data_IF_148871317483
#
_entry.id   IF_148871317483
#
_cell.length_a   1.000
_cell.length_b   1.000
_cell.length_c   1.000
_cell.angle_alpha   90.00
_cell.angle_beta   90.00
_cell.angle_gamma   90.00
#
_symmetry.space_group_name_H-M   'P 1'
#
loop_
_entity.id
_entity.type
_entity.pdbx_description
1 polymer ?
#
# COMPACT_ATOMS: atom_id res chain seq x y z
N UNK A 1 11.30 -1.92 23.99
CA UNK A 1 10.82 -1.65 22.99
C UNK A 1 12.27 -1.59 21.86
N UNK A 2 12.63 -0.73 22.01
CA UNK A 2 14.18 -0.51 20.99
C UNK A 2 14.21 -1.96 19.99
N UNK A 3 14.81 -2.92 21.03
CA UNK A 3 15.83 -4.17 20.77
C UNK A 3 14.58 -4.94 19.45
N UNK A 4 13.56 -4.99 19.58
CA UNK A 4 12.79 -5.59 18.47
C UNK A 4 12.87 -4.81 17.35
N UNK A 5 12.40 -3.22 17.34
CA UNK A 5 12.91 -2.72 16.12
C UNK A 5 14.14 -2.82 15.43
N UNK A 6 15.19 -2.40 16.05
CA UNK A 6 16.41 -2.99 15.68
C UNK A 6 16.59 -4.35 14.93
N UNK A 7 16.00 -5.24 15.64
CA UNK A 7 16.14 -6.40 15.44
C UNK A 7 15.57 -6.63 14.09
N UNK A 8 14.20 -6.26 13.94
CA UNK A 8 13.38 -6.37 12.63
C UNK A 8 14.26 -5.76 11.26
N UNK A 9 14.92 -4.20 11.79
CA UNK A 9 15.10 -4.33 10.37
C UNK A 9 16.71 -4.49 10.05
N UNK A 10 17.54 -4.84 11.32
CA UNK A 10 18.34 -5.41 10.64
C UNK A 10 18.45 -7.12 9.85
N UNK A 11 17.78 -7.82 10.56
CA UNK A 11 17.22 -8.96 9.53
C UNK A 11 16.64 -8.53 8.57
N UNK A 12 15.65 -7.75 8.48
CA UNK A 12 15.07 -7.27 6.32
C UNK A 12 16.49 -6.55 5.74
N UNK A 13 16.91 -6.21 6.11
CA UNK A 13 18.50 -5.25 5.58
C UNK A 13 19.52 -6.72 5.47
N UNK A 14 19.44 -7.70 6.21
CA UNK A 14 20.68 -8.56 6.00
C UNK A 14 19.60 -9.85 5.41
N UNK A 15 18.83 -9.89 5.14
CA UNK A 15 17.65 -10.59 4.17
C UNK A 15 17.91 -10.57 2.65
N UNK A 16 17.46 -9.08 2.50
CA UNK A 16 17.60 -8.58 1.23
C UNK A 16 18.51 -9.51 0.13
N UNK A 17 20.35 -9.15 0.95
CA UNK A 17 21.19 -9.65 -0.45
C UNK A 17 20.96 -11.25 -0.45
N UNK A 18 20.73 -12.12 0.79
CA UNK A 18 20.56 -13.67 0.59
C UNK A 18 19.80 -13.94 -0.39
N UNK A 19 18.45 -13.06 -0.38
CA UNK A 19 17.39 -13.39 -1.52
C UNK A 19 17.56 -13.12 -2.57
N UNK A 20 18.53 -11.83 -2.99
CA UNK A 20 19.27 -11.61 -4.37
C UNK A 20 19.97 -12.41 -4.77
N UNK A 21 20.82 -13.39 -3.89
CA UNK A 21 21.53 -14.41 -4.10
C UNK A 21 21.12 -16.14 -4.47
N UNK A 22 19.48 -16.14 -3.45
CA UNK A 22 18.87 -17.10 -4.18
C UNK A 22 18.28 -16.93 -5.33
N UNK A 23 17.50 -15.62 -5.78
CA UNK A 23 16.81 -15.26 -7.28
C UNK A 23 17.83 -15.50 -8.19
N UNK A 24 18.96 -15.12 -7.97
CA UNK A 24 20.26 -15.12 -8.94
C UNK A 24 20.79 -16.79 -9.45
N UNK A 25 20.66 -17.85 -8.10
CA UNK A 25 21.10 -19.15 -8.87
C UNK A 25 19.63 -19.91 -9.39
N UNK A 26 18.35 -19.07 -8.60
CA UNK A 26 17.16 -19.66 -9.64
C UNK A 26 17.12 -19.10 -10.52
N UNK A 27 17.26 -18.39 -10.86
CA UNK A 27 16.76 -17.22 -12.05
C UNK A 27 15.45 -16.98 -12.28
N UNK A 28 15.14 -16.07 -10.43
CA UNK A 28 13.72 -15.26 -10.21
C UNK A 28 13.93 -13.68 -10.36
N UNK A 29 13.61 -13.92 -11.21
CA UNK A 29 13.54 -12.02 -11.72
C UNK A 29 11.96 -11.64 -12.76
N UNK A 30 12.26 -10.25 -12.20
CA UNK A 30 10.98 -9.51 -12.63
C UNK A 30 10.87 -9.66 -14.54
N UNK A 31 10.10 -9.78 -15.08
CA UNK A 31 10.30 -10.16 -16.26
C UNK A 31 10.10 -8.53 -17.10
N UNK A 32 11.81 -8.59 -18.03
CA UNK A 32 11.55 -7.33 -18.57
C UNK A 32 10.33 -6.99 -19.85
N UNK A 33 9.24 -6.20 -19.54
CA UNK A 33 7.97 -5.67 -20.29
C UNK A 33 8.21 -4.45 -20.79
N UNK A 34 8.60 -4.01 -21.96
CA UNK A 34 8.24 -2.70 -22.56
C UNK A 34 7.53 -1.69 -21.70
N UNK A 35 6.44 -1.98 -20.56
CA UNK A 35 5.06 -0.92 -20.03
C UNK A 35 6.36 -0.75 -18.52
N UNK A 36 7.53 -1.37 -18.61
CA UNK A 36 7.97 -1.26 -17.10
C UNK A 36 9.57 -0.28 -17.06
N UNK A 37 9.71 0.50 -16.39
CA UNK A 37 10.58 1.56 -16.21
C UNK A 37 11.58 1.89 -16.59
N UNK A 38 12.03 -0.08 -15.23
CA UNK A 38 13.63 -0.59 -15.46
C UNK A 38 14.22 -1.76 -16.12
N UNK A 39 15.23 -2.17 -16.71
CA UNK A 39 16.16 -2.22 -18.12
C UNK A 39 16.51 -3.38 -17.93
N UNK A 40 16.71 -3.67 -16.61
CA UNK A 40 17.59 -4.42 -16.03
C UNK A 40 16.61 -5.99 -15.40
N UNK A 41 17.57 -6.79 -15.48
CA UNK A 41 16.74 -8.44 -14.46
C UNK A 41 16.89 -8.30 -13.03
N UNK A 42 15.73 -8.21 -12.06
CA UNK A 42 15.76 -7.55 -10.54
C UNK A 42 14.96 -8.55 -9.93
N UNK A 43 15.23 -9.30 -9.28
CA UNK A 43 15.11 -10.05 -7.51
C UNK A 43 13.27 -9.44 -7.71
N UNK A 44 12.58 -10.00 -7.61
CA UNK A 44 11.46 -9.52 -6.91
C UNK A 44 10.60 -9.88 -5.69
N UNK A 45 11.21 -11.24 -4.70
CA UNK A 45 11.06 -11.10 -3.84
C UNK A 45 11.40 -10.62 -2.54
N UNK A 46 11.44 -9.26 -2.56
CA UNK A 46 11.41 -8.73 -1.67
C UNK A 46 10.47 -8.86 -0.21
N UNK A 47 9.28 -8.97 -0.73
CA UNK A 47 8.39 -9.19 0.08
C UNK A 47 9.32 -10.20 1.27
N UNK A 48 9.11 -11.36 0.95
CA UNK A 48 9.73 -12.06 1.86
C UNK A 48 11.09 -11.77 3.23
N UNK A 49 12.07 -10.85 2.50
CA UNK A 49 12.84 -10.20 3.00
C UNK A 49 11.91 -9.15 4.60
N UNK A 50 11.22 -8.74 4.26
CA UNK A 50 10.49 -7.66 4.86
C UNK A 50 9.32 -8.34 5.61
N UNK A 51 9.04 -9.38 5.49
CA UNK A 51 7.49 -10.31 6.26
C UNK A 51 8.55 -10.96 7.14
N UNK A 52 9.40 -12.11 6.56
CA UNK A 52 10.68 -13.27 7.30
C UNK A 52 10.49 -12.29 8.40
N UNK A 53 11.46 -11.04 8.55
CA UNK A 53 11.53 -10.36 9.45
C UNK A 53 10.76 -10.02 10.56
N UNK A 54 9.55 -9.39 9.66
CA UNK A 54 8.83 -9.25 10.77
C UNK A 54 7.85 -10.26 11.58
N UNK A 55 8.01 -11.83 11.26
CA UNK A 55 6.96 -12.62 11.76
C UNK A 55 8.28 -13.20 12.71
N UNK A 56 9.12 -13.01 12.18
CA UNK A 56 10.56 -13.75 13.35
C UNK A 56 10.81 -12.85 14.61
N UNK A 57 10.72 -11.75 14.27
CA UNK A 57 10.59 -10.83 15.73
C UNK A 57 8.95 -10.56 16.13
N UNK A 58 8.33 -10.64 15.73
CA UNK A 58 6.64 -10.66 16.25
C UNK A 58 6.55 -12.06 17.08
N UNK A 59 6.44 -13.14 16.52
CA UNK A 59 6.59 -14.58 17.16
C UNK A 59 7.03 -14.77 18.35
N UNK A 60 8.72 -14.21 18.21
CA UNK A 60 9.62 -14.23 19.04
C UNK A 60 8.98 -13.06 20.72
N UNK A 61 7.96 -11.96 20.04
CA UNK A 61 7.77 -11.26 20.93
C UNK A 61 6.07 -12.02 22.02
N UNK A 62 5.53 -12.46 21.34
CA UNK A 62 4.09 -12.84 21.33
C UNK A 62 5.09 -14.53 22.51
N UNK A 63 5.67 -15.19 22.02
CA UNK A 63 6.83 -16.56 22.51
C UNK A 63 6.80 -15.83 24.38
N UNK A 64 7.76 -14.53 24.41
CA UNK A 64 8.09 -14.64 25.99
C UNK A 64 7.35 -13.65 26.58
N UNK A 65 6.91 -12.68 25.74
CA UNK A 65 6.24 -11.31 26.34
C UNK A 65 4.56 -12.24 26.73
N UNK A 66 3.56 -12.71 25.91
CA UNK A 66 2.39 -12.99 26.15
C UNK A 66 1.75 -11.64 26.32
N UNK A 67 2.17 -10.78 25.68
CA UNK A 67 1.20 -9.50 26.07
C UNK A 67 -0.08 -8.99 24.91
N UNK A 68 -0.11 -10.04 23.95
CA UNK A 68 -1.56 -9.88 22.74
C UNK A 68 -2.14 -10.73 23.14
N UNK A 69 -3.90 -10.66 23.28
CA UNK A 69 -4.95 -11.48 23.03
C UNK A 69 -4.79 -11.64 21.31
N UNK A 70 -4.74 -13.05 20.76
CA UNK A 70 -4.15 -13.62 19.66
C UNK A 70 -5.22 -13.63 18.76
N UNK A 71 -6.36 -14.45 19.73
CA UNK A 71 -7.92 -14.65 20.13
C UNK A 71 -8.93 -13.16 18.98
N UNK A 72 -8.45 -12.24 19.60
CA UNK A 72 -9.37 -10.74 18.85
C UNK A 72 -8.24 -10.58 17.19
N UNK A 73 -7.15 -10.63 17.31
CA UNK A 73 -6.63 -10.12 15.71
C UNK A 73 -6.55 -12.08 14.83
N UNK A 74 -7.01 -12.84 15.81
CA UNK A 74 -6.79 -13.84 14.39
C UNK A 74 -7.63 -13.93 13.14
N UNK A 75 -8.24 -13.19 12.97
CA UNK A 75 -8.93 -12.78 11.06
C UNK A 75 -7.75 -11.96 10.56
N UNK A 76 -7.13 -11.06 11.32
CA UNK A 76 -6.18 -10.27 10.68
C UNK A 76 -4.91 -11.10 10.07
N UNK A 77 -4.48 -12.27 11.37
CA UNK A 77 -3.33 -12.92 11.08
C UNK A 77 -3.93 -13.98 10.19
N UNK A 78 -4.96 -14.94 10.17
CA UNK A 78 -5.30 -15.48 9.18
C UNK A 78 -5.38 -14.97 7.54
N UNK A 79 -6.14 -13.64 7.21
CA UNK A 79 -5.74 -13.14 6.15
C UNK A 79 -4.65 -12.83 5.52
N UNK A 80 -4.03 -12.00 6.69
CA UNK A 80 -2.32 -11.54 6.27
C UNK A 80 -1.50 -13.09 5.87
N UNK A 81 -1.58 -14.25 6.40
CA UNK A 81 -1.22 -15.34 6.30
C UNK A 81 -1.69 -15.62 4.95
N UNK A 82 -2.99 -15.75 4.36
CA UNK A 82 -3.07 -16.07 2.98
C UNK A 82 -2.37 -15.43 2.20
N UNK A 83 -2.68 -14.38 2.09
CA UNK A 83 -1.66 -13.09 0.87
C UNK A 83 -0.81 -13.14 1.26
N UNK A 84 0.21 -12.99 2.07
CA UNK A 84 1.65 -13.45 1.88
C UNK A 84 1.71 -14.84 1.30
N UNK A 85 1.09 -16.06 1.98
CA UNK A 85 1.73 -17.42 1.29
C UNK A 85 1.38 -17.30 -0.60
N UNK A 86 0.23 -17.25 -0.96
CA UNK A 86 0.01 -17.13 -1.91
C UNK A 86 0.83 -15.94 -2.91
N UNK A 87 0.87 -14.90 -2.62
CA UNK A 87 1.96 -13.79 -3.07
C UNK A 87 3.06 -14.35 -3.24
N UNK A 88 4.01 -14.77 -2.55
CA UNK A 88 4.90 -15.26 -2.78
C UNK A 88 5.03 -16.59 -3.89
N UNK A 89 4.05 -17.39 -3.47
CA UNK A 89 3.60 -18.49 -4.60
C UNK A 89 3.17 -17.51 -6.00
N UNK A 90 2.03 -16.98 -6.12
CA UNK A 90 2.31 -16.03 -7.27
C UNK A 90 3.25 -15.27 -7.83
N UNK A 91 4.66 -14.82 -7.05
CA UNK A 91 6.10 -13.94 -7.45
C UNK A 91 6.74 -15.30 -7.66
N UNK A 92 6.89 -16.43 -7.64
CA UNK A 92 7.21 -17.54 -8.05
C UNK A 92 6.62 -18.28 -9.42
N UNK A 93 5.56 -18.38 -9.31
CA UNK A 93 4.94 -19.34 -10.39
C UNK A 93 4.29 -18.19 -11.83
N UNK A 94 4.16 -16.70 -11.22
CA UNK A 94 3.67 -16.20 -12.29
C UNK A 94 2.21 -16.54 -12.12
N UNK A 95 1.22 -16.64 -11.26
CA UNK A 95 -0.09 -17.13 -11.50
C UNK A 95 -1.12 -16.48 -12.00
N UNK A 96 -2.54 -16.73 -12.70
CA UNK A 96 -3.26 -16.35 -13.97
C UNK A 96 -3.88 -14.74 -12.27
N UNK A 97 -4.58 -14.17 -13.47
CA UNK A 97 -5.39 -12.58 -12.40
C UNK A 97 -6.90 -13.16 -11.78
N UNK A 98 -6.86 -14.11 -11.96
CA UNK A 98 -8.39 -15.20 -11.41
C UNK A 98 -8.09 -16.01 -10.42
N UNK A 99 -6.97 -16.47 -10.46
CA UNK A 99 -6.33 -16.87 -8.81
C UNK A 99 -6.01 -16.16 -7.47
N UNK A 100 -4.78 -15.10 -8.25
CA UNK A 100 -4.88 -13.41 -7.49
C UNK A 100 -6.40 -13.23 -6.92
N UNK A 101 -7.23 -13.16 -7.75
CA UNK A 101 -8.60 -12.40 -7.20
C UNK A 101 -9.20 -13.28 -6.42
N UNK A 102 -9.07 -14.67 -6.60
CA UNK A 102 -9.52 -15.82 -5.47
C UNK A 102 -8.99 -15.46 -4.05
N UNK A 103 -7.87 -15.31 -3.72
CA UNK A 103 -7.14 -15.11 -2.63
C UNK A 103 -7.10 -13.98 -2.23
N UNK A 104 -7.44 -12.98 -2.41
CA UNK A 104 -7.80 -11.72 -2.32
C UNK A 104 -9.59 -11.70 -1.40
N UNK A 105 -10.23 -12.39 -2.30
CA UNK A 105 -11.76 -13.12 -1.77
C UNK A 105 -11.55 -13.73 -0.17
N UNK A 106 -10.63 -14.72 -0.27
CA UNK A 106 -10.77 -15.50 0.74
C UNK A 106 -10.43 -14.74 1.63
N UNK A 107 -9.18 -13.96 1.90
CA UNK A 107 -8.67 -12.90 3.03
C UNK A 107 -9.67 -11.90 3.43
N UNK A 108 -10.42 -11.40 2.53
CA UNK A 108 -11.46 -10.09 2.83
C UNK A 108 -12.60 -11.00 3.54
N UNK A 109 -13.13 -12.51 3.06
CA UNK A 109 -14.15 -12.51 3.68
C UNK A 109 -13.81 -13.18 5.13
N UNK A 110 -12.78 -13.57 5.31
CA UNK A 110 -11.76 -14.16 7.01
C UNK A 110 -12.19 -12.82 7.98
N UNK A 111 -11.46 -11.70 7.23
CA UNK A 111 -12.03 -10.50 7.82
C UNK A 111 -13.31 -9.81 7.90
N UNK A 112 -13.74 -10.05 6.85
CA UNK A 112 -15.41 -8.96 6.72
C UNK A 112 -16.24 -10.03 7.51
N UNK A 113 -16.00 -11.36 7.37
CA UNK A 113 -16.97 -11.95 8.78
C UNK A 113 -16.88 -12.10 9.77
N UNK A 114 -15.48 -11.55 10.64
CA UNK A 114 -14.93 -11.78 11.96
C UNK A 114 -15.99 -10.20 12.23
N UNK A 115 -16.30 -10.32 14.06
CA UNK A 115 -16.48 -9.60 14.80
C UNK A 115 -15.65 -8.07 14.18
N UNK A 116 -14.61 -8.19 13.95
CA UNK A 116 -13.86 -6.74 12.89
C UNK A 116 -14.24 -6.52 11.84
N UNK A 117 -15.40 -5.51 11.89
CA UNK A 117 -15.52 -5.41 10.62
C UNK A 117 -16.06 -4.18 10.90
N UNK A 118 -16.54 -3.15 9.56
CA UNK A 118 -16.78 -1.75 9.79
C UNK A 118 -18.89 -2.12 10.47
N UNK A 119 -18.32 -1.08 11.23
CA UNK A 119 -20.36 -1.28 12.11
C UNK A 119 -20.58 0.09 11.65
N UNK A 120 -19.68 1.29 11.67
CA UNK A 120 -20.25 2.55 11.58
C UNK A 120 -19.65 3.01 10.35
N UNK A 121 -20.57 4.25 10.05
CA UNK A 121 -19.64 5.11 9.15
C UNK A 121 -20.73 6.64 9.63
N UNK A 122 -19.23 6.96 10.32
CA UNK A 122 -19.03 8.25 12.09
C UNK A 122 -20.40 8.18 12.28
N UNK A 123 -21.28 8.34 12.76
CA UNK A 123 -21.84 8.49 13.69
C UNK A 123 -23.20 7.02 13.37
N UNK A 124 -23.16 7.07 12.19
CA UNK A 124 -24.55 5.72 11.52
C UNK A 124 -24.29 4.64 11.75
N UNK A 125 -24.72 3.67 12.48
CA UNK A 125 -24.71 2.44 12.46
C UNK A 125 -24.89 1.85 11.21
N UNK A 126 -24.74 1.12 10.70
CA UNK A 126 -24.58 0.15 9.34
C UNK A 126 -25.87 -1.13 9.54
N UNK A 127 -26.52 -0.89 8.94
CA UNK A 127 -27.74 -2.28 8.60
C UNK A 127 -26.94 -3.72 8.64
N UNK A 128 -27.65 -4.82 8.99
CA UNK A 128 -26.86 -6.38 8.93
C UNK A 128 -26.39 -6.40 7.62
N UNK A 129 -25.02 -6.89 7.46
CA UNK A 129 -24.61 -7.24 6.16
C UNK A 129 -23.76 -6.16 5.79
N UNK A 130 -24.21 -5.24 5.85
CA UNK A 130 -23.20 -3.80 4.97
C UNK A 130 -22.25 -3.35 5.64
N UNK A 131 -22.03 -3.44 6.83
CA UNK A 131 -20.68 -3.64 7.31
C UNK A 131 -19.46 -4.30 6.68
N UNK A 132 -20.28 -5.53 7.06
CA UNK A 132 -19.24 -6.98 6.11
C UNK A 132 -19.24 -6.52 4.78
N UNK A 133 -20.16 -6.00 3.97
CA UNK A 133 -19.96 -6.00 2.15
C UNK A 133 -19.18 -4.64 2.08
N UNK A 134 -19.28 -3.60 2.99
CA UNK A 134 -18.26 -2.62 2.68
C UNK A 134 -16.98 -3.21 3.20
N UNK A 135 -16.96 -3.94 4.07
CA UNK A 135 -15.29 -4.38 4.39
C UNK A 135 -14.77 -5.24 3.80
N UNK A 136 -15.44 -6.27 2.84
CA UNK A 136 -14.94 -6.67 2.19
C UNK A 136 -14.72 -6.09 0.61
N UNK A 137 -15.11 -5.34 0.09
CA UNK A 137 -15.34 -4.30 -0.68
C UNK A 137 -13.82 -3.23 -0.61
N UNK A 138 -13.76 -3.11 0.81
CA UNK A 138 -12.70 -2.46 1.17
C UNK A 138 -11.01 -2.85 0.94
N UNK A 139 -11.21 -3.61 1.70
CA UNK A 139 -10.13 -4.71 1.75
C UNK A 139 -9.03 -4.53 0.48
N UNK A 140 -10.54 -5.25 -0.63
CA UNK A 140 -10.03 -5.78 -2.22
C UNK A 140 -9.49 -5.00 -2.60
N UNK A 141 -10.53 -3.30 -2.41
CA UNK A 141 -9.98 -2.25 -3.17
C UNK A 141 -8.84 -1.66 -2.92
N UNK A 142 -7.98 -1.81 -1.55
CA UNK A 142 -6.92 -1.73 -0.90
C UNK A 142 -5.74 -2.37 -1.36
N UNK A 143 -5.79 -3.71 -1.07
CA UNK A 143 -4.52 -4.89 -1.96
C UNK A 143 -4.52 -4.51 -3.17
N UNK A 144 -5.37 -4.51 -3.78
CA UNK A 144 -5.21 -3.95 -5.08
C UNK A 144 -4.57 -2.43 -5.46
N UNK A 145 -4.64 -1.80 -4.94
CA UNK A 145 -4.57 -0.19 -4.59
C UNK A 145 -2.99 -0.32 -4.62
N UNK A 146 -2.42 -1.17 -3.27
CA UNK A 146 -1.22 -0.98 -2.98
C UNK A 146 -0.25 -2.25 -4.22
N UNK A 147 -1.12 -2.84 -5.03
CA UNK A 147 -0.40 -3.71 -5.94
C UNK A 147 -0.45 -2.81 -7.08
N UNK A 148 -0.85 -1.91 -7.26
CA UNK A 148 -0.63 -1.22 -8.86
C UNK A 148 -0.06 0.22 -8.45
N UNK A 149 0.36 0.38 -6.99
CA UNK A 149 0.96 1.79 -7.17
C UNK A 149 2.65 1.10 -6.94
N UNK A 150 2.85 -0.15 -6.78
CA UNK A 150 4.28 -0.72 -6.66
C UNK A 150 4.79 -0.83 -8.32
N UNK A 151 4.93 0.36 -8.90
CA UNK A 151 5.47 0.58 -10.15
C UNK A 151 6.66 1.13 -10.73
N UNK A 152 7.30 1.72 -9.25
CA UNK A 152 8.18 2.18 -9.32
C UNK A 152 9.17 2.00 -7.67
N UNK A 153 10.61 1.55 -7.72
CA UNK A 153 11.42 1.34 -6.53
C UNK A 153 10.65 2.98 -5.44
N UNK A 154 10.65 2.56 -4.61
CA UNK A 154 10.78 3.21 -3.18
C UNK A 154 9.34 3.63 -3.12
N UNK A 155 8.10 3.27 -3.88
CA UNK A 155 6.77 4.25 -3.65
C UNK A 155 5.73 3.52 -3.19
N UNK A 156 5.68 2.10 -3.30
CA UNK A 156 5.33 1.16 -2.24
C UNK A 156 5.41 0.61 -0.69
N UNK A 157 7.21 0.47 -1.35
CA UNK A 157 7.08 0.31 0.53
C UNK A 157 7.77 1.58 1.33
N UNK A 158 7.73 2.75 0.76
CA UNK A 158 7.41 4.05 1.21
C UNK A 158 6.17 4.80 1.80
N UNK A 159 5.17 4.47 0.55
CA UNK A 159 3.86 4.92 1.41
C UNK A 159 3.08 3.63 2.51
N UNK A 160 3.67 2.90 2.11
CA UNK A 160 3.41 1.50 3.40
C UNK A 160 4.33 1.95 4.80
N UNK A 161 5.46 2.62 4.65
CA UNK A 161 6.71 3.30 5.66
C UNK A 161 5.67 3.91 6.77
N UNK A 162 5.30 5.30 6.24
CA UNK A 162 4.43 6.41 6.59
C UNK A 162 3.23 6.18 6.77
N UNK A 163 2.52 5.19 6.14
CA UNK A 163 1.20 4.53 7.01
C UNK A 163 1.19 3.95 8.06
N UNK A 164 1.93 2.73 8.10
CA UNK A 164 2.29 2.01 9.30
C UNK A 164 3.23 2.91 10.21
N UNK A 165 3.82 3.64 10.16
CA UNK A 165 3.98 4.59 11.00
C UNK A 165 3.17 5.27 11.71
N UNK A 166 2.14 6.26 11.03
CA UNK A 166 1.01 6.71 11.61
C UNK A 166 0.17 6.21 12.58
N UNK A 167 -0.05 4.50 11.70
CA UNK A 167 -1.20 3.60 12.69
C UNK A 167 -0.17 3.11 13.97
N UNK A 168 0.43 3.21 13.70
CA UNK A 168 1.19 2.86 15.15
C UNK A 168 1.28 3.94 16.05
N UNK A 169 1.91 4.95 15.66
CA UNK A 169 1.52 6.34 16.34
C UNK A 169 0.52 6.54 17.20
N UNK A 170 -0.67 6.46 16.24
CA UNK A 170 -2.07 6.38 16.86
C UNK A 170 -2.58 5.14 17.92
N UNK A 171 -2.36 3.73 17.14
CA UNK A 171 -2.58 2.59 18.14
C UNK A 171 -1.36 3.09 19.61
N UNK A 172 -0.32 3.34 19.79
CA UNK A 172 0.25 3.79 20.56
C UNK A 172 -0.58 4.80 22.05
N UNK A 173 -1.06 6.19 21.19
CA UNK A 173 -1.69 6.82 21.91
C UNK A 173 -3.59 6.12 22.63
N UNK A 174 -3.54 5.26 21.85
CA UNK A 174 -4.91 4.38 22.13
C UNK A 174 -4.36 3.36 23.23
N UNK A 175 -3.01 3.07 23.74
CA UNK A 175 -2.71 2.03 24.23
C UNK A 175 -3.23 0.74 23.62
N UNK A 176 -2.91 0.47 22.45
CA UNK A 176 -3.63 -0.22 21.57
C UNK A 176 -2.24 -0.88 21.43
N UNK A 177 -2.19 -2.50 22.05
CA UNK A 177 -0.64 -3.24 21.76
C UNK A 177 -0.59 -3.70 20.64
N UNK A 178 -1.44 -3.66 19.51
CA UNK A 178 -0.74 -3.55 17.89
C UNK A 178 -0.10 -2.37 17.55
N UNK A 179 0.63 -1.46 18.32
CA UNK A 179 1.17 -0.48 17.83
C UNK A 179 2.61 -0.81 17.52
N UNK A 180 3.03 -1.97 18.23
CA UNK A 180 4.33 -2.97 18.35
C UNK A 180 4.71 -3.58 16.97
N UNK A 181 3.41 -4.15 16.53
CA UNK A 181 3.64 -5.07 15.27
C UNK A 181 4.05 -4.18 13.90
N UNK A 182 2.70 -2.54 14.13
CA UNK A 182 2.86 -1.81 13.09
C UNK A 182 4.75 -1.22 12.94
N UNK A 183 5.22 -0.91 14.16
CA UNK A 183 6.49 -0.38 14.16
C UNK A 183 7.25 -1.24 13.57
N UNK A 184 6.98 -3.18 14.02
CA UNK A 184 8.04 -3.79 13.44
C UNK A 184 7.80 -3.53 12.20
N UNK A 185 7.13 -3.49 11.17
CA UNK A 185 7.17 -3.73 10.08
C UNK A 185 7.85 -2.25 9.09
N UNK A 186 7.54 -1.39 10.03
CA UNK A 186 8.39 0.55 9.45
C UNK A 186 9.93 0.25 9.69
N UNK A 187 10.16 -0.74 11.05
CA UNK A 187 11.62 -1.21 10.81
C UNK A 187 11.85 -2.34 9.76
N UNK A 188 11.21 -3.05 9.74
CA UNK A 188 11.43 -4.02 8.19
C UNK A 188 11.73 -3.33 7.34
N UNK A 189 10.52 -2.55 6.60
CA UNK A 189 10.67 -1.64 5.80
C UNK A 189 11.69 -0.91 5.59
N UNK A 190 12.34 -0.44 6.58
CA UNK A 190 13.37 0.94 6.45
C UNK A 190 14.48 0.12 6.39
N UNK A 191 14.79 -1.54 6.44
CA UNK A 191 15.99 -2.28 6.01
C UNK A 191 15.65 -2.51 4.65
N UNK A 192 14.75 -2.76 3.94
CA UNK A 192 14.33 -3.20 2.50
C UNK A 192 14.63 -1.68 1.77
N UNK A 193 14.00 -0.80 2.12
CA UNK A 193 14.10 0.29 1.67
C UNK A 193 15.33 0.75 1.09
N UNK A 194 16.53 0.59 1.89
CA UNK A 194 17.98 0.50 1.37
C UNK A 194 18.42 0.08 -0.05
N UNK A 195 18.14 -1.14 -0.15
CA UNK A 195 17.99 -2.47 -1.07
C UNK A 195 16.52 -1.60 -2.62
N UNK A 196 15.72 -1.40 -2.40
CA UNK A 196 14.91 -0.81 -3.43
C UNK A 196 15.39 0.84 -3.35
N UNK A 197 16.33 1.23 -2.87
CA UNK A 197 16.38 2.92 -3.36
C UNK A 197 16.83 3.18 -4.97
N UNK A 198 16.13 3.89 -5.87
CA UNK A 198 16.47 4.47 -6.77
C UNK A 198 17.56 3.76 -7.74
N UNK A 199 17.44 3.14 -8.73
CA UNK A 199 17.98 2.02 -9.05
C UNK A 199 17.95 0.79 -8.02
N UNK A 200 17.06 0.18 -7.99
CA UNK A 200 16.46 -1.43 -7.33
C UNK A 200 17.38 -2.63 -7.37
N UNK A 201 18.06 -2.75 -6.25
CA UNK A 201 18.49 -4.19 -6.26
C UNK A 201 17.55 -5.26 -6.16
N UNK A 202 16.46 -5.54 -5.68
CA UNK A 202 15.32 -5.93 -5.57
C UNK A 202 13.84 -5.21 -5.12
N UNK A 203 13.07 -5.85 -5.95
CA UNK A 203 11.67 -5.39 -5.64
C UNK A 203 10.84 -5.91 -4.52
N UNK A 204 9.80 -5.51 -4.35
CA UNK A 204 8.87 -6.21 -2.90
C UNK A 204 8.19 -7.29 -3.47
N UNK A 205 7.58 -7.20 -4.84
CA UNK A 205 6.89 -8.44 -5.45
C UNK A 205 5.08 -8.37 -5.05
N UNK A 206 4.18 -8.62 -5.91
CA UNK A 206 3.18 -9.02 -5.87
C UNK A 206 2.59 -9.46 -4.28
N UNK A 207 3.39 -10.47 -3.51
CA UNK A 207 3.25 -10.89 -2.72
C UNK A 207 3.53 -9.72 -1.40
N UNK A 208 4.58 -9.41 -1.39
CA UNK A 208 4.92 -7.93 -0.78
C UNK A 208 4.37 -6.89 -0.67
N UNK A 209 3.66 -6.35 -2.10
CA UNK A 209 2.96 -5.14 -1.95
C UNK A 209 0.82 -5.88 -1.77
N UNK A 210 0.81 -6.56 -1.84
CA UNK A 210 -0.77 -6.79 -1.26
C UNK A 210 -0.83 -7.27 -0.34
N UNK A 211 0.90 -7.67 1.05
CA UNK A 211 0.35 -7.80 2.27
C UNK A 211 0.56 -6.80 3.08
N UNK A 212 1.06 -5.56 2.23
CA UNK A 212 1.48 -4.22 2.69
C UNK A 212 0.11 -3.63 2.87
N UNK A 213 -1.06 -3.70 1.33
CA UNK A 213 -2.31 -3.29 1.35
C UNK A 213 -3.01 -3.88 2.49
N UNK A 214 -2.84 -5.08 2.48
CA UNK A 214 -4.12 -5.95 3.25
C UNK A 214 -3.95 -5.26 5.02
N UNK A 215 -2.12 -5.12 5.41
CA UNK A 215 -2.54 -4.43 6.92
C UNK A 215 -2.70 -3.15 6.91
N UNK A 216 -2.64 -2.24 6.05
CA UNK A 216 -3.22 -0.73 6.21
C UNK A 216 -4.81 -1.24 6.06
N UNK A 217 -4.95 -1.93 5.34
CA UNK A 217 -6.68 -2.06 5.21
C UNK A 217 -7.46 -2.17 6.34
N UNK A 218 -6.44 -3.34 6.76
CA UNK A 218 -7.64 -3.99 8.41
C UNK A 218 -7.12 -3.10 9.61
N UNK A 219 -6.28 -2.56 9.49
CA UNK A 219 -5.56 -1.59 10.72
C UNK A 219 -6.41 -0.94 11.96
N UNK A 220 -7.95 -0.36 10.47
CA UNK A 220 -8.28 0.85 11.58
C UNK A 220 -9.77 -0.27 12.16
N UNK A 221 -9.96 -1.67 11.51
CA UNK A 221 -10.86 -2.04 12.14
C UNK A 221 -10.54 -2.54 13.50
N UNK A 222 -9.44 -2.73 14.01
CA UNK A 222 -9.25 -2.78 15.37
C UNK A 222 -9.15 -1.57 16.38
N UNK A 223 -9.09 -0.41 15.92
CA UNK A 223 -9.36 0.60 17.09
C UNK A 223 -10.43 0.16 17.97
N UNK A 224 -10.23 0.55 19.65
CA UNK A 224 -10.85 0.49 20.59
C UNK A 224 -12.39 1.18 19.86
N UNK A 225 -13.30 0.16 20.62
CA UNK A 225 -15.04 0.90 20.87
C UNK A 225 -15.45 1.91 21.04
N UNK A 226 -15.00 2.07 22.24
CA UNK A 226 -14.87 3.68 23.13
C UNK A 226 -14.32 5.07 22.55
N UNK A 227 -12.90 4.46 21.55
CA UNK A 227 -11.89 5.83 21.24
C UNK A 227 -12.79 6.95 20.04
N UNK A 228 -12.36 7.94 20.07
CA UNK A 228 -12.78 9.09 19.20
C UNK A 228 -12.45 8.76 17.38
N UNK A 229 -11.24 7.98 18.13
CA UNK A 229 -10.83 7.51 16.11
C UNK A 229 -12.10 6.52 15.46
N UNK A 230 -12.69 5.66 16.18
CA UNK A 230 -13.86 4.68 16.03
C UNK A 230 -14.86 5.78 15.06
N UNK A 231 -14.92 7.23 15.46
CA UNK A 231 -16.18 8.14 14.69
C UNK A 231 -15.06 8.49 13.37
N UNK A 232 -14.03 8.65 13.71
CA UNK A 232 -13.08 9.07 12.41
C UNK A 232 -12.36 8.03 11.56
N UNK A 233 -12.96 6.65 12.05
CA UNK A 233 -11.69 5.54 11.39
C UNK A 233 -12.20 5.97 9.92
N UNK A 234 -13.60 6.38 9.29
CA UNK A 234 -13.91 6.19 7.58
C UNK A 234 -12.78 7.02 6.98
N UNK A 235 -12.47 8.28 7.61
CA UNK A 235 -12.32 9.65 7.11
C UNK A 235 -10.07 9.32 7.45
N UNK A 236 -10.12 8.80 8.43
CA UNK A 236 -8.33 8.41 8.63
C UNK A 236 -7.99 7.50 7.20
N UNK A 237 -8.81 5.87 7.49
CA UNK A 237 -8.97 5.16 6.23
C UNK A 237 -8.31 5.61 4.98
N UNK A 238 -9.30 6.68 4.23
CA UNK A 238 -9.46 7.09 3.22
C UNK A 238 -8.29 7.98 2.83
N UNK A 239 -7.87 8.63 4.01
CA UNK A 239 -6.24 9.61 4.14
C UNK A 239 -5.30 8.41 3.94
N UNK A 240 -5.09 7.55 5.05
CA UNK A 240 -3.92 6.49 4.85
C UNK A 240 -3.41 6.33 3.16
N UNK A 241 -4.74 5.93 2.72
CA UNK A 241 -4.52 4.97 1.53
C UNK A 241 -5.22 5.68 0.36
N UNK A 242 -5.30 6.92 0.40
CA UNK A 242 -5.35 8.08 -0.03
C UNK A 242 -4.66 8.14 -1.66
N UNK A 243 -3.24 8.13 -1.51
CA UNK A 243 -2.32 7.85 -3.06
C UNK A 243 -2.88 6.52 -3.85
N UNK A 244 -2.54 5.53 -2.93
CA UNK A 244 -2.84 4.06 -3.76
C UNK A 244 -4.73 4.68 -4.41
N UNK A 245 -5.21 4.76 -3.49
CA UNK A 245 -6.78 4.93 -3.47
C UNK A 245 -7.14 5.63 -4.75
N UNK A 246 -6.66 6.97 -4.90
CA UNK A 246 -6.91 8.48 -6.21
C UNK A 246 -6.09 7.52 -7.49
N UNK A 247 -5.29 6.88 -7.37
CA UNK A 247 -4.59 6.12 -8.61
C UNK A 247 -5.35 4.91 -9.35
N UNK A 248 -6.25 4.30 -8.43
CA UNK A 248 -6.90 3.03 -8.80
C UNK A 248 -7.89 3.65 -8.90
N UNK A 249 -8.58 4.40 -8.78
CA UNK A 249 -10.05 5.02 -9.05
C UNK A 249 -9.80 6.02 -10.51
N UNK A 250 -8.94 6.91 -10.48
CA UNK A 250 -8.46 7.49 -11.47
C UNK A 250 -7.99 6.41 -12.89
N UNK A 251 -7.43 5.36 -12.48
CA UNK A 251 -7.60 4.32 -13.50
C UNK A 251 -8.84 3.71 -14.16
N UNK A 252 -9.94 2.97 -13.01
CA UNK A 252 -10.97 2.67 -13.44
C UNK A 252 -11.58 4.13 -14.03
N UNK A 253 -12.07 4.89 -13.27
CA UNK A 253 -13.00 6.42 -14.56
C UNK A 253 -12.36 6.16 -16.02
N UNK A 254 -11.09 6.28 -16.11
CA UNK A 254 -10.60 6.63 -17.66
C UNK A 254 -10.71 5.19 -18.46
N UNK A 255 -10.93 3.78 -17.69
CA UNK A 255 -10.85 2.52 -18.15
C UNK A 255 -12.71 2.70 -19.02
N UNK A 256 -13.88 2.85 -18.13
CA UNK A 256 -14.98 2.86 -18.08
C UNK A 256 -15.48 4.08 -19.05
N UNK A 257 -14.58 5.29 -19.33
CA UNK A 257 -14.69 6.13 -20.27
C UNK A 257 -14.46 6.09 -21.39
N UNK A 258 -13.23 4.59 -21.30
CA UNK A 258 -12.50 4.56 -22.87
C UNK A 258 -13.10 3.16 -23.75
N UNK A 259 -14.48 2.94 -22.81
CA UNK A 259 -15.01 1.20 -23.15
C UNK A 259 -14.24 0.26 -22.55
N UNK A 260 -12.90 0.19 -22.07
CA UNK A 260 -12.00 -0.69 -21.85
C UNK A 260 -12.62 -1.50 -20.59
N UNK A 261 -12.09 -2.54 -20.56
CA UNK A 261 -11.98 -3.76 -19.57
C UNK A 261 -10.88 -3.07 -18.58
N UNK A 262 -11.61 -3.04 -17.17
CA UNK A 262 -11.60 -2.86 -16.13
C UNK A 262 -9.92 -3.63 -15.56
N UNK A 263 -10.11 -4.42 -16.14
CA UNK A 263 -8.49 -5.18 -15.91
C UNK A 263 -7.61 -5.11 -16.74
N UNK A 264 -8.07 -4.39 -17.93
CA UNK A 264 -6.71 -3.88 -18.98
C UNK A 264 -5.50 -3.61 -17.99
N UNK A 265 -4.34 -3.41 -18.81
CA UNK A 265 -3.13 -3.07 -18.29
C UNK A 265 -3.36 -1.87 -19.27
N UNK A 266 -2.79 -0.76 -17.81
CA UNK A 266 -2.81 0.82 -18.36
C UNK A 266 -1.13 1.49 -17.82
N UNK A 267 -0.75 2.33 -18.70
CA UNK A 267 0.13 3.11 -18.70
C UNK A 267 0.00 4.49 -18.26
N UNK A 268 -1.24 4.59 -17.68
CA UNK A 268 -1.39 6.16 -16.90
C UNK A 268 -1.47 6.50 -15.25
N UNK A 269 -0.90 5.43 -14.64
CA UNK A 269 -0.70 5.56 -12.95
C UNK A 269 -0.15 6.71 -13.00
N UNK A 270 -0.15 7.61 -11.86
CA UNK A 270 0.18 9.04 -11.23
C UNK A 270 1.98 8.98 -11.31
N UNK A 271 2.24 7.92 -11.58
CA UNK A 271 3.76 8.19 -11.58
C UNK A 271 4.65 7.99 -13.08
N UNK A 272 3.91 7.37 -14.08
CA UNK A 272 3.99 7.66 -15.32
C UNK A 272 3.43 9.52 -15.90
N UNK A 273 2.15 9.65 -15.47
CA UNK A 273 2.11 11.29 -15.63
C UNK A 273 2.79 11.77 -15.22
N UNK A 274 3.64 11.54 -13.98
CA UNK A 274 4.44 12.70 -13.43
C UNK A 274 6.17 12.51 -13.97
N UNK A 275 5.86 11.58 -14.63
CA UNK A 275 7.22 11.40 -15.66
C UNK A 275 7.37 11.87 -17.06
N UNK A 276 6.24 11.46 -17.31
CA UNK A 276 5.41 12.39 -18.92
C UNK A 276 5.87 14.24 -18.45
N UNK A 277 5.34 14.89 -17.99
CA UNK A 277 4.78 16.02 -17.38
C UNK A 277 6.45 16.56 -17.26
N UNK A 278 7.46 15.70 -17.22
CA UNK A 278 8.68 16.15 -17.11
C UNK A 278 9.88 16.20 -15.45
N UNK A 279 8.89 15.43 -14.78
CA UNK A 279 9.96 15.23 -13.57
C UNK A 279 10.53 14.41 -13.58
N UNK A 280 11.86 14.67 -12.99
CA UNK A 280 12.71 13.16 -12.78
C UNK A 280 12.46 11.93 -11.89
N UNK A 281 12.86 10.97 -12.23
CA UNK A 281 12.38 9.71 -11.27
C UNK A 281 12.52 10.06 -9.83
N UNK A 282 13.84 10.78 -9.37
CA UNK A 282 13.72 10.85 -7.81
C UNK A 282 12.76 11.94 -7.73
N UNK A 283 12.57 13.06 -8.47
CA UNK A 283 11.67 14.07 -7.96
C UNK A 283 10.10 13.31 -8.21
N UNK A 284 9.83 12.73 -9.19
CA UNK A 284 8.33 11.71 -8.48
C UNK A 284 8.48 10.88 -7.75
N UNK A 285 9.27 10.55 -7.11
CA UNK A 285 9.36 9.54 -5.72
C UNK A 285 9.22 10.42 -4.71
N UNK A 286 9.76 11.55 -4.73
CA UNK A 286 10.16 11.71 -3.57
C UNK A 286 8.82 13.12 -3.33
N UNK A 287 8.19 12.99 -4.36
CA UNK A 287 6.73 14.22 -4.73
C UNK A 287 5.90 13.03 -3.74
N UNK A 288 5.27 11.93 -4.36
CA UNK A 288 4.28 11.24 -3.62
C UNK A 288 4.71 10.82 -2.45
N UNK A 289 6.09 10.28 -2.17
CA UNK A 289 6.09 10.43 -0.42
C UNK A 289 5.82 11.55 0.23
N UNK A 290 6.12 12.74 0.07
CA UNK A 290 6.41 14.01 0.63
C UNK A 290 4.59 13.87 1.07
N UNK A 291 3.67 13.82 -0.28
CA UNK A 291 2.51 13.74 0.17
C UNK A 291 1.70 12.61 1.38
N UNK A 292 2.29 11.60 1.05
CA UNK A 292 2.13 10.42 1.97
C UNK A 292 2.48 10.98 3.55
N UNK A 293 3.82 11.79 3.39
CA UNK A 293 4.26 11.34 4.68
C UNK A 293 3.44 13.29 5.61
N UNK A 294 2.65 14.01 4.89
CA UNK A 294 1.72 14.70 5.13
C UNK A 294 0.31 14.69 5.28
N UNK A 295 -0.41 13.28 4.92
CA UNK A 295 -1.78 13.33 4.91
C UNK A 295 -1.14 12.02 6.62
N UNK A 296 -0.32 11.06 6.05
CA UNK A 296 0.00 10.65 7.92
C UNK A 296 0.11 11.08 8.61
N UNK A 297 0.91 12.43 8.93
CA UNK A 297 0.78 13.78 9.66
C UNK A 297 -0.27 14.56 10.16
N UNK A 298 -1.30 14.56 9.26
CA UNK A 298 -2.72 15.06 9.89
C UNK A 298 -3.40 13.92 10.49
N UNK A 299 -3.13 12.87 9.97
CA UNK A 299 -4.11 11.67 10.67
C UNK A 299 -3.17 11.81 12.12
N UNK A 300 -1.92 11.87 11.98
CA UNK A 300 -1.53 11.64 13.75
C UNK A 300 -2.53 13.33 14.56
N UNK A 301 -2.15 13.91 13.85
CA UNK A 301 -2.40 15.68 14.45
C UNK A 301 -3.98 15.94 15.02
N UNK A 302 -4.77 15.08 13.81
CA UNK A 302 -6.26 14.94 14.18
C UNK A 302 -6.51 14.07 15.54
N UNK A 303 -5.73 13.13 15.59
CA UNK A 303 -5.93 12.75 16.88
C UNK A 303 -6.03 13.63 18.99
N UNK A 304 -5.40 14.72 18.50
CA UNK A 304 -5.15 15.85 19.76
C UNK A 304 -6.22 16.78 19.11
N UNK A 305 -7.40 16.50 18.12
CA UNK A 305 -7.95 17.45 18.17
C UNK A 305 -9.67 16.90 18.52
N UNK A 306 -10.09 17.85 18.73
CA UNK A 306 -11.72 17.27 18.68
C UNK A 306 -12.35 16.60 17.37
N UNK A 307 -12.97 15.98 17.66
CA UNK A 307 -13.45 14.77 16.71
C UNK A 307 -14.30 15.64 15.42
N UNK A 308 -14.98 17.18 15.64
CA UNK A 308 -15.24 17.94 14.41
C UNK A 308 -14.24 18.28 13.82
N UNK A 309 -13.03 19.12 14.71
CA UNK A 309 -12.39 19.83 13.83
C UNK A 309 -11.07 18.66 13.40
N UNK A 310 -10.98 17.38 13.44
CA UNK A 310 -10.23 15.92 13.21
C UNK A 310 -11.05 15.65 11.65
N UNK A 311 -12.49 15.49 11.82
CA UNK A 311 -12.84 15.21 10.41
C UNK A 311 -12.20 16.65 9.37
N UNK A 312 -12.93 17.40 9.77
CA UNK A 312 -12.82 18.96 8.95
C UNK A 312 -11.18 18.76 8.23
N UNK A 313 -9.98 18.66 8.97
CA UNK A 313 -8.50 18.50 9.11
C UNK A 313 -8.71 17.25 7.86
N UNK A 314 -9.26 16.50 8.11
CA UNK A 314 -9.01 15.13 7.29
C UNK A 314 -9.40 15.08 6.03
N UNK A 315 -10.68 15.89 6.19
CA UNK A 315 -12.07 15.72 4.97
C UNK A 315 -10.92 16.92 3.74
N UNK A 316 -10.59 18.16 4.39
CA UNK A 316 -9.90 18.76 3.76
C UNK A 316 -8.25 18.27 3.30
N UNK A 317 -7.94 17.39 3.93
CA UNK A 317 -6.53 16.88 3.35
C UNK A 317 -6.46 16.41 2.17
N UNK A 318 -8.27 15.29 2.03
CA UNK A 318 -8.29 14.32 1.54
C UNK A 318 -8.55 15.01 -0.04
N UNK A 319 -9.18 16.56 0.15
CA UNK A 319 -9.76 17.10 -1.24
C UNK A 319 -8.64 17.72 -1.68
N UNK A 320 -7.44 18.13 -0.59
CA UNK A 320 -6.28 18.38 -1.71
C UNK A 320 -5.60 17.49 -1.79
N UNK A 321 -5.44 16.32 -1.79
CA UNK A 321 -5.01 15.06 -2.65
C UNK A 321 -5.55 14.59 -3.75
N UNK A 322 -7.14 14.73 -3.64
CA UNK A 322 -7.15 14.45 -4.95
C UNK A 322 -7.54 15.95 -6.09
N UNK A 323 -7.36 17.19 -5.49
CA UNK A 323 -6.88 17.96 -6.28
C UNK A 323 -6.01 18.32 -6.85
N UNK A 324 -4.73 17.56 -6.30
CA UNK A 324 -3.46 17.42 -6.68
C UNK A 324 -3.42 16.43 -7.65
N UNK A 325 -4.20 15.23 -7.49
CA UNK A 325 -4.35 14.10 -8.86
C UNK A 325 -4.95 14.70 -10.26
N UNK A 326 -6.11 15.20 -9.79
CA UNK A 326 -6.85 16.34 -11.09
C UNK A 326 -5.90 16.47 -11.40
N UNK A 327 -5.63 18.18 -10.88
CA UNK A 327 -4.45 18.53 -11.86
C UNK A 327 -3.22 18.23 -12.23
N UNK A 328 -2.79 17.04 -11.94
CA UNK A 328 -1.81 16.14 -12.66
C UNK A 328 -2.07 15.55 -14.02
N UNK A 329 -3.46 15.16 -13.88
CA UNK A 329 -4.51 14.66 -15.05
C UNK A 329 -4.42 15.64 -16.13
N UNK A 330 -5.03 16.69 -15.63
CA UNK A 330 -5.28 17.62 -16.85
C UNK A 330 -3.61 18.19 -17.51
N UNK A 331 -2.71 17.99 -16.65
CA UNK A 331 -1.48 19.06 -17.12
C UNK A 331 -0.88 17.74 -18.04
N UNK A 332 -0.97 16.30 -17.55
CA UNK A 332 -0.68 15.30 -18.43
C UNK A 332 -1.24 15.02 -19.62
N UNK A 333 -2.17 15.58 -20.03
CA UNK A 333 -3.68 15.54 -21.07
C UNK A 333 -2.80 16.64 -21.74
N UNK A 334 -2.78 18.07 -21.54
CA UNK A 334 -2.47 19.42 -22.25
C UNK A 334 -1.09 19.00 -22.91
N UNK A 335 0.26 17.89 -22.08
CA UNK A 335 1.23 17.95 -22.67
C UNK A 335 1.34 16.43 -23.86
N UNK A 336 0.38 15.52 -23.58
CA UNK A 336 0.06 14.89 -24.66
C UNK A 336 -0.74 15.22 -25.96
N UNK A 337 -1.05 16.27 -25.69
CA UNK A 337 -1.77 17.20 -26.77
C UNK A 337 -1.30 17.92 -27.58
N UNK A 338 0.38 18.75 -26.92
CA UNK A 338 0.99 18.98 -27.47
C UNK A 338 2.01 18.65 -28.22
N UNK A 339 2.65 17.12 -28.06
CA UNK A 339 3.43 16.25 -28.58
C UNK A 339 2.65 16.02 -29.65
N UNK A 340 1.23 15.57 -30.10
CA UNK A 340 0.55 15.30 -31.05
C UNK A 340 0.49 16.35 -32.30
N UNK A 341 0.26 17.91 -31.99
CA UNK A 341 0.35 18.63 -32.40
C UNK A 341 2.05 18.66 -33.16
N UNK A 342 2.60 18.74 -32.35
CA UNK A 342 4.07 18.72 -32.94
C UNK A 342 4.46 17.76 -33.88
N UNK A 343 4.23 16.22 -33.76
CA UNK A 343 4.47 15.43 -34.74
C UNK A 343 3.37 15.53 -35.96
N UNK A 344 2.16 16.36 -35.83
CA UNK A 344 1.48 16.44 -37.33
C UNK A 344 1.78 17.38 -38.36
N UNK A 345 2.59 18.74 -36.99
CA UNK A 345 3.33 19.91 -37.82
C UNK A 345 4.61 19.86 -38.71
N UNK A 346 5.55 18.20 -38.09
CA UNK A 346 6.61 18.24 -38.71
C UNK A 346 6.43 16.45 -38.84
N UNK A 347 5.85 16.24 -39.75
CA UNK A 347 6.06 14.77 -40.70
C UNK A 347 7.59 14.36 -40.82
N UNK A 348 7.84 13.21 -39.69
CA UNK A 348 9.53 12.84 -40.06
C UNK A 348 9.67 12.62 -41.80
N UNK A 349 10.21 13.39 -42.29
CA UNK A 349 10.41 12.87 -43.59
C UNK A 349 11.58 11.39 -43.80
N UNK A 350 10.85 10.33 -44.09
CA UNK A 350 11.31 9.44 -43.66
C UNK A 350 12.57 9.16 -44.98
N UNK A 351 14.01 9.67 -44.12
CA UNK A 351 15.46 8.94 -45.11
C UNK A 351 15.52 7.78 -44.90
#
# INVERSE_FOLDING_TARGET
MILPLVASAVLSFGFCPLIIQICKKFNIYDEVDPRKIHKGKIPRLGGIAVFASVLIVWFSILFFFKCVKVEFYGSLFAGFGIILLFGVMDDLLNLRAKMKFIVQIAAAMIVSLSPNHFNTLFMWKFPPFVGEAVTFIWIISIVNAFNLIDGMDWVCGGISFFSCLAIGIVFKLQNNNMFLFYFIVCAALAGFLFWNKPDAKIFLGDGGSQALGFIVAVAPLFCPSDSKFKVMQFPVMLLLCSVPLTDVIAAIWRRTREHRKIFAPDRAHIHHKLLNIGFSKPAAIFFLLAIQAAVCLAVVISYFMTVRNGIILLSFCLLFVWGIFITFHYLNRAVNISHKGLLEDHPMEEH
#
